data_IF_378273488617
#
_entry.id   IF_378273488617
#
_cell.length_a   1.000
_cell.length_b   1.000
_cell.length_c   1.000
_cell.angle_alpha   90.00
_cell.angle_beta   90.00
_cell.angle_gamma   90.00
#
_symmetry.space_group_name_H-M   'P 1'
#
loop_
_entity.id
_entity.type
_entity.pdbx_description
1 polymer ?
#
# COMPACT_ATOMS: atom_id res chain seq x y z
N UNK A 1 2.92 -3.86 21.77
CA UNK A 1 4.03 -3.82 20.30
C UNK A 1 4.58 -2.56 20.68
N UNK A 2 5.84 -2.68 20.80
CA UNK A 2 6.67 -1.81 21.05
C UNK A 2 7.04 -1.35 19.03
N UNK A 3 6.50 -0.94 18.59
CA UNK A 3 6.70 -0.09 17.33
C UNK A 3 7.38 1.16 18.06
N UNK A 4 8.63 1.27 17.77
CA UNK A 4 9.31 2.98 17.78
C UNK A 4 8.27 3.83 16.82
N UNK A 5 7.24 4.25 17.34
CA UNK A 5 6.09 5.37 17.39
C UNK A 5 7.03 6.41 17.73
N UNK A 6 7.61 6.99 16.99
CA UNK A 6 8.39 8.10 17.10
C UNK A 6 7.80 9.24 17.52
N UNK A 7 6.55 9.46 17.79
CA UNK A 7 5.87 10.64 18.20
C UNK A 7 4.95 10.36 19.47
N UNK A 8 5.22 12.08 19.89
CA UNK A 8 4.68 12.05 21.86
C UNK A 8 3.45 11.29 21.74
N UNK A 9 2.47 11.31 20.86
CA UNK A 9 1.00 11.12 21.06
C UNK A 9 0.60 10.78 19.54
N UNK A 10 -1.03 10.75 19.44
CA UNK A 10 -1.58 10.30 18.21
C UNK A 10 -1.78 11.89 17.66
N UNK A 11 -2.01 13.02 18.79
CA UNK A 11 -1.72 14.08 17.80
C UNK A 11 -1.02 14.91 16.92
N UNK A 12 0.34 14.56 18.03
CA UNK A 12 1.53 14.43 17.07
C UNK A 12 2.00 13.92 15.74
N UNK A 13 1.51 12.65 15.86
CA UNK A 13 1.54 12.02 14.34
C UNK A 13 0.29 12.61 13.55
N UNK A 14 -0.99 12.89 14.06
CA UNK A 14 -1.72 13.49 13.08
C UNK A 14 -1.17 15.05 13.02
N UNK A 15 -0.73 16.03 13.14
CA UNK A 15 -0.01 16.62 12.70
C UNK A 15 1.17 16.58 11.32
N UNK A 16 2.05 15.48 12.48
CA UNK A 16 2.94 15.14 11.14
C UNK A 16 2.14 14.49 9.65
N UNK A 17 1.39 13.62 9.71
CA UNK A 17 0.70 13.49 8.87
C UNK A 17 0.16 14.72 7.83
N UNK A 18 -0.81 15.26 8.65
CA UNK A 18 -1.77 16.33 8.22
C UNK A 18 -0.29 17.32 7.36
N UNK A 19 0.46 17.56 7.60
CA UNK A 19 1.68 18.32 6.72
C UNK A 19 2.66 17.47 5.72
N UNK A 20 2.27 16.19 5.73
CA UNK A 20 3.06 15.37 4.63
C UNK A 20 1.72 15.23 3.70
N UNK A 21 0.50 15.53 3.85
CA UNK A 21 -0.83 15.16 2.97
C UNK A 21 -0.99 16.65 2.34
N UNK A 22 -0.23 17.38 2.41
CA UNK A 22 -0.18 18.92 1.65
C UNK A 22 -0.03 18.85 0.84
N UNK A 23 1.66 18.54 1.29
CA UNK A 23 2.60 18.08 0.59
C UNK A 23 2.64 17.49 -0.70
N UNK A 24 2.03 16.21 -0.22
CA UNK A 24 1.71 15.08 -1.40
C UNK A 24 0.29 15.69 -2.42
N UNK A 25 -0.56 16.16 -1.66
CA UNK A 25 -1.28 16.61 -3.07
C UNK A 25 -0.40 17.57 -3.58
N UNK A 26 0.70 18.57 -2.80
CA UNK A 26 0.87 19.42 -4.13
C UNK A 26 2.10 19.41 -4.95
N UNK A 27 2.61 17.89 -4.91
CA UNK A 27 3.82 17.38 -5.86
C UNK A 27 2.69 15.88 -6.94
N UNK A 28 1.50 15.76 -5.92
CA UNK A 28 0.62 14.61 -7.13
C UNK A 28 0.09 15.38 -8.18
N UNK A 29 0.33 14.65 -9.63
CA UNK A 29 -0.45 15.11 -10.70
C UNK A 29 -1.96 14.76 -10.46
N UNK A 30 -2.55 15.19 -11.29
CA UNK A 30 -4.17 15.59 -11.75
C UNK A 30 -4.62 13.58 -11.46
N UNK A 31 -3.83 13.24 -12.56
CA UNK A 31 -3.99 11.88 -13.10
C UNK A 31 -3.42 10.89 -11.61
N UNK A 32 -2.87 11.37 -10.65
CA UNK A 32 -1.96 10.77 -9.06
C UNK A 32 -3.10 9.91 -8.27
N UNK A 33 -2.79 8.83 -7.93
CA UNK A 33 -3.34 8.36 -6.79
C UNK A 33 -2.44 8.58 -5.13
N UNK A 34 -3.10 8.36 -4.88
CA UNK A 34 -2.27 8.11 -3.13
C UNK A 34 -2.42 6.99 -2.32
N UNK A 35 -2.15 6.15 -2.00
CA UNK A 35 -2.11 5.02 -1.08
C UNK A 35 -1.38 5.16 0.47
N UNK A 36 -2.26 5.02 1.41
CA UNK A 36 -2.28 5.03 2.51
C UNK A 36 -2.18 4.22 3.73
N UNK A 37 -1.53 3.32 4.07
CA UNK A 37 -1.54 2.04 4.79
C UNK A 37 -1.71 3.12 6.42
N UNK A 38 -2.41 2.33 7.34
CA UNK A 38 -2.80 2.73 8.63
C UNK A 38 -3.10 1.70 9.72
N UNK A 39 -2.90 1.80 11.05
CA UNK A 39 -3.26 1.13 11.87
C UNK A 39 -5.07 1.00 12.04
N UNK A 40 -5.48 0.03 12.70
CA UNK A 40 -7.19 0.17 13.15
C UNK A 40 -7.19 1.21 14.20
N UNK A 41 -6.51 1.09 15.03
CA UNK A 41 -6.88 2.32 16.23
C UNK A 41 -6.68 3.46 15.32
N UNK A 42 -5.89 4.24 14.46
CA UNK A 42 -5.93 5.17 14.24
C UNK A 42 -7.09 5.75 12.83
N UNK A 43 -7.30 4.41 12.35
CA UNK A 43 -8.53 4.39 10.97
C UNK A 43 -9.35 5.49 10.81
N UNK A 44 -9.62 5.74 12.19
CA UNK A 44 -11.22 6.85 11.84
C UNK A 44 -10.54 8.42 11.61
N UNK A 45 -9.54 8.89 12.60
CA UNK A 45 -9.43 9.84 12.25
C UNK A 45 -8.00 9.79 11.28
N UNK A 46 -7.11 9.16 10.70
CA UNK A 46 -6.78 9.15 9.23
C UNK A 46 -7.40 9.83 8.25
N UNK A 47 -8.89 8.53 8.25
CA UNK A 47 -9.77 8.72 7.47
C UNK A 47 -10.33 10.10 7.26
N UNK A 48 -10.78 10.54 8.46
CA UNK A 48 -11.23 12.31 8.00
C UNK A 48 -10.20 13.06 7.99
N UNK A 49 -8.87 13.21 8.21
CA UNK A 49 -8.01 13.39 8.15
C UNK A 49 -7.59 13.19 5.76
N UNK A 50 -7.96 12.42 5.64
CA UNK A 50 -7.51 12.35 4.24
C UNK A 50 -8.94 12.99 3.44
N UNK A 51 -9.71 12.93 4.00
CA UNK A 51 -10.70 13.42 3.57
C UNK A 51 -10.71 15.33 3.30
N UNK A 52 -10.43 15.63 3.68
CA UNK A 52 -9.69 17.39 3.72
C UNK A 52 -9.04 17.74 2.36
N UNK A 53 -8.39 16.28 2.20
CA UNK A 53 -7.24 16.64 0.80
C UNK A 53 -7.59 16.25 -0.02
N UNK A 54 -7.92 14.49 0.09
CA UNK A 54 -8.34 14.47 -1.03
C UNK A 54 -9.97 13.24 -1.16
N UNK A 55 -9.99 12.68 -2.65
CA UNK A 55 -11.38 11.87 -2.61
C UNK A 55 -10.69 10.61 -2.54
N UNK A 56 -11.47 10.10 -1.15
CA UNK A 56 -10.82 8.27 -0.94
C UNK A 56 -12.06 7.47 -1.85
N UNK A 57 -11.23 7.05 -2.95
CA UNK A 57 -12.14 5.54 -3.57
C UNK A 57 -12.77 4.96 -2.75
N UNK A 58 -11.23 3.62 -2.15
CA UNK A 58 -12.15 2.89 -1.11
C UNK A 58 -11.18 2.75 -0.24
N UNK A 59 -11.71 2.15 0.57
CA UNK A 59 -10.95 1.88 2.19
C UNK A 59 -10.72 0.44 2.17
N UNK A 60 -10.01 -0.08 1.41
CA UNK A 60 -8.90 -1.44 1.21
C UNK A 60 -8.76 -2.07 2.38
N UNK A 61 -8.65 -3.23 2.72
CA UNK A 61 -8.93 -4.05 4.22
C UNK A 61 -7.77 -4.81 3.45
N UNK A 62 -6.49 -5.17 3.85
CA UNK A 62 -5.13 -6.30 3.61
C UNK A 62 -5.55 -6.93 5.10
N UNK A 63 -6.48 -8.12 4.60
CA UNK A 63 -6.78 -9.39 5.37
C UNK A 63 -4.91 -10.02 5.48
N UNK A 64 -4.20 -9.79 6.90
CA UNK A 64 -3.15 -10.88 6.65
C UNK A 64 -3.24 -11.80 7.83
N UNK A 65 -3.06 -13.48 7.43
CA UNK A 65 -2.67 -14.90 8.31
C UNK A 65 -1.77 -14.58 9.23
N UNK A 66 -2.02 -14.91 10.37
CA UNK A 66 -1.25 -15.20 11.42
C UNK A 66 -1.44 -14.48 12.42
N UNK A 67 -0.42 -14.57 13.52
CA UNK A 67 -0.55 -13.83 14.37
C UNK A 67 -1.09 -14.30 15.99
N UNK A 68 -1.13 -14.38 17.02
CA UNK A 68 -1.77 -14.88 18.19
C UNK A 68 -2.74 -14.54 18.46
N UNK A 69 -3.79 -15.13 19.14
CA UNK A 69 -5.40 -14.29 19.88
C UNK A 69 -5.08 -13.67 20.97
N UNK A 70 -5.47 -12.68 21.49
CA UNK A 70 -5.14 -11.67 22.36
C UNK A 70 -5.96 -12.14 23.29
N UNK A 71 -5.72 -11.65 24.78
CA UNK A 71 -6.68 -11.95 25.80
C UNK A 71 -8.43 -10.95 25.73
N UNK A 72 -9.14 -11.77 25.83
CA UNK A 72 -10.39 -10.81 25.85
C UNK A 72 -10.87 -9.87 24.66
N UNK A 73 -10.16 -10.12 23.69
CA UNK A 73 -10.48 -9.50 22.32
C UNK A 73 -10.13 -9.92 21.41
N UNK A 74 -10.84 -9.82 19.89
CA UNK A 74 -10.71 -10.13 18.81
C UNK A 74 -8.96 -10.01 18.07
N UNK A 75 -8.75 -11.17 17.23
CA UNK A 75 -7.10 -10.59 16.98
C UNK A 75 -7.35 -9.48 15.44
N UNK A 76 -6.21 -8.63 16.02
CA UNK A 76 -5.97 -7.76 14.80
C UNK A 76 -5.56 -8.55 13.47
N UNK A 77 -6.06 -8.94 12.95
CA UNK A 77 -5.78 -9.77 11.24
C UNK A 77 -6.06 -9.17 10.09
N UNK A 78 -5.82 -7.84 10.23
CA UNK A 78 -6.08 -6.78 9.14
C UNK A 78 -5.07 -5.53 8.93
N UNK A 79 -4.79 -4.93 8.15
CA UNK A 79 -4.25 -3.96 8.32
C UNK A 79 -5.29 -2.63 7.03
N UNK A 80 -5.61 -1.53 7.03
CA UNK A 80 -6.55 -0.58 6.55
C UNK A 80 -5.63 -0.23 5.64
N UNK A 81 -5.92 0.22 4.61
CA UNK A 81 -4.86 0.23 2.85
C UNK A 81 -6.31 1.71 2.65
N UNK A 82 -6.28 3.11 2.61
CA UNK A 82 -6.42 4.22 2.12
C UNK A 82 -6.13 4.45 0.35
N UNK A 83 -7.10 4.24 -0.31
CA UNK A 83 -6.89 4.41 -1.96
C UNK A 83 -7.90 6.13 -2.20
N UNK A 84 -6.68 7.10 -2.13
CA UNK A 84 -7.05 8.12 -2.34
C UNK A 84 -7.00 8.68 -4.16
N UNK A 85 -7.47 9.91 -4.53
CA UNK A 85 -7.43 10.58 -5.78
C UNK A 85 -7.25 11.87 -5.37
N UNK A 86 -6.58 12.67 -5.99
CA UNK A 86 -6.35 14.48 -6.02
C UNK A 86 -7.77 14.73 -7.02
N UNK A 87 -7.60 14.06 -8.29
CA UNK A 87 -8.78 14.44 -9.35
C UNK A 87 -10.11 13.06 -9.18
N UNK A 88 -11.05 12.95 -9.30
CA UNK A 88 -11.93 11.99 -9.21
C UNK A 88 -12.24 11.29 -10.71
N UNK A 89 -12.22 12.49 -11.63
CA UNK A 89 -12.81 12.75 -12.56
C UNK A 89 -11.29 12.42 -13.99
N UNK A 90 -10.22 11.97 -13.40
CA UNK A 90 -9.20 12.06 -14.21
C UNK A 90 -7.69 11.33 -13.62
N UNK A 91 -8.23 10.59 -12.23
CA UNK A 91 -7.10 9.57 -12.42
C UNK A 91 -6.81 8.61 -12.90
N UNK A 92 -5.86 7.59 -12.96
CA UNK A 92 -5.31 6.55 -13.31
C UNK A 92 -6.03 5.54 -13.10
N UNK A 93 -6.41 4.89 -13.42
CA UNK A 93 -7.10 3.29 -13.24
C UNK A 93 -7.31 2.10 -14.45
N UNK A 94 -6.01 1.26 -14.17
CA UNK A 94 -5.78 -0.19 -15.03
C UNK A 94 -6.67 -0.99 -14.44
N UNK A 95 -7.60 -1.24 -14.92
CA UNK A 95 -8.63 -2.43 -14.19
C UNK A 95 -8.25 -3.70 -15.09
N UNK A 96 -7.24 -3.75 -16.14
CA UNK A 96 -7.23 -5.03 -16.99
C UNK A 96 -5.89 -5.33 -16.05
N UNK A 97 -4.54 -4.68 -15.75
CA UNK A 97 -3.61 -5.08 -15.10
C UNK A 97 -3.46 -5.91 -13.89
N UNK A 98 -4.76 -5.98 -13.63
CA UNK A 98 -5.06 -6.10 -11.70
C UNK A 98 -6.33 -7.18 -11.53
N UNK A 99 -6.38 -7.79 -12.99
CA UNK A 99 -7.53 -8.58 -12.75
C UNK A 99 -6.95 -9.76 -11.84
N UNK A 100 -7.82 -10.49 -11.70
CA UNK A 100 -7.47 -12.08 -10.68
C UNK A 100 -8.85 -12.93 -11.18
N UNK A 101 -8.11 -14.09 -11.61
CA UNK A 101 -9.12 -15.39 -11.95
C UNK A 101 -10.58 -15.25 -11.12
N UNK A 102 -11.82 -15.73 -12.04
CA UNK A 102 -12.90 -15.47 -10.97
C UNK A 102 -13.19 -17.29 -10.50
N UNK A 103 -13.82 -17.00 -9.49
CA UNK A 103 -14.09 -18.56 -9.28
C UNK A 103 -15.29 -19.07 -9.91
N UNK A 104 -16.04 -18.32 -10.87
CA UNK A 104 -16.68 -18.76 -11.75
C UNK A 104 -17.01 -18.82 -13.26
N UNK A 105 -15.54 -18.44 -13.11
CA UNK A 105 -14.68 -18.13 -15.14
C UNK A 105 -15.45 -19.19 -15.84
N UNK A 106 -15.30 -20.91 -15.58
CA UNK A 106 -15.60 -21.79 -15.98
C UNK A 106 -16.73 -22.33 -15.77
N UNK A 107 -17.86 -21.40 -15.26
CA UNK A 107 -19.17 -22.09 -15.05
C UNK A 107 -20.19 -20.81 -15.62
N UNK A 108 -19.79 -19.60 -15.72
CA UNK A 108 -20.57 -18.66 -16.46
C UNK A 108 -19.56 -18.02 -17.77
N UNK A 109 -20.13 -18.20 -18.56
CA UNK A 109 -19.65 -17.65 -19.75
C UNK A 109 -19.56 -15.59 -20.12
N UNK A 110 -20.41 -15.28 -19.21
CA UNK A 110 -21.03 -13.65 -19.33
C UNK A 110 -19.82 -12.85 -18.33
N UNK A 111 -19.01 -13.55 -17.90
CA UNK A 111 -17.93 -12.85 -17.15
C UNK A 111 -16.59 -12.64 -18.27
N UNK A 112 -15.58 -11.91 -17.52
CA UNK A 112 -14.64 -11.08 -18.69
C UNK A 112 -13.57 -12.14 -18.56
N UNK A 113 -13.44 -12.77 -19.78
CA UNK A 113 -12.18 -13.61 -19.87
C UNK A 113 -10.91 -13.00 -19.66
N UNK A 114 -10.71 -11.92 -19.05
CA UNK A 114 -9.61 -11.91 -18.42
C UNK A 114 -9.75 -11.58 -16.47
N UNK A 115 -10.69 -12.56 -15.98
CA UNK A 115 -10.87 -11.78 -14.60
C UNK A 115 -11.99 -11.21 -14.42
N UNK A 116 -11.95 -10.99 -12.92
CA UNK A 116 -12.57 -10.04 -12.26
C UNK A 116 -11.36 -9.09 -11.74
N UNK A 117 -11.97 -7.81 -11.52
CA UNK A 117 -11.36 -6.56 -10.62
C UNK A 117 -11.59 -7.20 -9.38
N UNK A 118 -10.08 -7.66 -8.71
CA UNK A 118 -9.91 -7.73 -7.61
C UNK A 118 -11.13 -6.81 -6.21
N UNK A 119 -11.79 -7.10 -4.94
CA UNK A 119 -12.43 -7.08 -4.34
C UNK A 119 -11.87 -5.85 -3.25
N UNK A 120 -12.83 -5.40 -2.55
CA UNK A 120 -11.44 -4.70 -1.87
C UNK A 120 -11.01 -4.96 -0.24
N UNK A 121 -11.42 -6.40 -0.44
CA UNK A 121 -10.44 -6.89 1.19
C UNK A 121 -9.64 -8.00 -0.29
N UNK A 122 -8.24 -7.73 0.67
CA UNK A 122 -7.05 -8.32 0.08
C UNK A 122 -6.71 -9.31 0.69
N UNK A 123 -7.27 -10.80 0.58
CA UNK A 123 -6.35 -11.90 1.14
C UNK A 123 -4.92 -12.21 0.52
N UNK A 124 -4.10 -11.54 1.40
CA UNK A 124 -2.52 -11.93 0.91
C UNK A 124 -1.76 -11.82 2.38
N UNK A 125 -1.28 -13.33 2.25
CA UNK A 125 -0.65 -13.36 2.96
C UNK A 125 1.02 -12.78 3.60
N UNK A 126 0.80 -12.31 4.46
CA UNK A 126 2.28 -11.15 5.45
C UNK A 126 3.57 -12.44 4.97
N UNK A 127 4.25 -12.02 5.34
CA UNK A 127 5.77 -13.11 4.77
C UNK A 127 6.21 -13.45 5.71
N UNK A 128 5.86 -13.69 7.22
CA UNK A 128 5.97 -14.74 8.05
C UNK A 128 6.35 -15.99 7.67
N UNK A 129 7.66 -16.81 7.57
CA UNK A 129 8.18 -17.80 7.27
C UNK A 129 8.53 -18.26 5.18
N UNK A 130 8.18 -17.02 4.82
CA UNK A 130 8.51 -16.56 3.31
C UNK A 130 9.89 -15.91 3.03
N UNK A 131 10.96 -17.24 3.57
CA UNK A 131 12.34 -16.92 3.37
C UNK A 131 12.98 -16.12 2.03
N UNK A 132 11.94 -16.60 0.77
CA UNK A 132 12.74 -16.33 -0.52
C UNK A 132 12.54 -14.62 -0.55
N UNK A 133 11.15 -14.33 -0.38
CA UNK A 133 10.91 -13.02 -0.06
C UNK A 133 10.86 -11.82 1.02
N UNK A 134 11.03 -12.23 2.26
CA UNK A 134 11.17 -11.68 3.14
C UNK A 134 12.58 -11.56 3.83
N UNK A 135 12.97 -9.96 3.86
CA UNK A 135 14.45 -9.63 4.05
C UNK A 135 15.07 -9.37 5.51
N UNK A 136 13.81 -9.53 6.88
CA UNK A 136 13.92 -9.35 7.86
C UNK A 136 13.38 -8.51 8.17
N UNK A 137 12.83 -7.14 7.46
CA UNK A 137 12.44 -5.76 8.06
C UNK A 137 10.62 -6.09 8.86
N UNK A 138 10.23 -5.45 10.03
CA UNK A 138 9.71 -6.13 10.44
C UNK A 138 7.76 -5.71 10.58
N UNK A 139 7.54 -4.95 9.39
CA UNK A 139 6.86 -4.41 8.35
C UNK A 139 6.84 -4.93 6.82
N UNK A 140 7.37 -5.22 6.15
CA UNK A 140 7.51 -5.56 5.26
C UNK A 140 6.28 -5.72 4.53
N UNK A 141 6.30 -4.96 3.06
CA UNK A 141 4.63 -5.48 2.63
C UNK A 141 4.91 -6.44 1.71
N UNK A 142 3.97 -7.75 1.23
CA UNK A 142 4.45 -8.66 0.13
C UNK A 142 4.55 -7.46 -1.14
N UNK A 143 5.62 -7.95 -1.93
CA UNK A 143 5.45 -7.86 -3.13
C UNK A 143 3.82 -7.63 -4.15
N UNK A 144 3.22 -8.79 -4.18
CA UNK A 144 1.25 -8.75 -4.21
C UNK A 144 0.73 -7.62 -3.74
N UNK A 145 0.58 -6.97 -2.74
CA UNK A 145 0.50 -5.81 -2.50
C UNK A 145 0.59 -4.52 -3.30
N UNK A 146 2.05 -4.26 -3.10
CA UNK A 146 2.33 -3.93 -4.06
C UNK A 146 2.78 -3.62 -5.72
N UNK A 147 2.70 -4.29 -6.31
CA UNK A 147 2.47 -4.79 -7.87
C UNK A 147 1.19 -4.35 -8.16
N UNK A 148 -0.08 -4.43 -7.30
CA UNK A 148 -1.37 -4.22 -7.17
C UNK A 148 -1.79 -3.06 -7.25
N UNK A 149 -0.86 -2.56 -6.29
CA UNK A 149 -1.33 -0.64 -6.02
C UNK A 149 -0.52 0.02 -7.21
N UNK A 150 0.63 -0.45 -7.95
CA UNK A 150 1.16 0.07 -8.74
C UNK A 150 0.89 0.14 -10.24
N UNK A 151 0.72 -0.95 -10.50
CA UNK A 151 -0.21 -1.62 -11.84
C UNK A 151 -1.32 -1.07 -11.59
N UNK A 152 -2.39 -0.78 -11.12
CA UNK A 152 -3.93 -0.33 -10.71
C UNK A 152 -3.65 1.35 -11.03
N UNK A 153 -2.91 2.14 -10.29
CA UNK A 153 -3.04 3.57 -10.75
C UNK A 153 -1.64 3.68 -11.50
N UNK A 154 -0.79 3.64 -12.07
CA UNK A 154 0.10 4.40 -12.85
C UNK A 154 0.32 3.48 -13.98
N UNK A 155 0.93 4.16 -14.99
CA UNK A 155 1.59 3.89 -16.53
C UNK A 155 3.02 3.36 -16.31
N UNK A 156 3.51 2.59 -17.80
CA UNK A 156 4.78 1.94 -17.94
C UNK A 156 5.42 4.21 -17.74
N UNK A 157 6.65 3.97 -16.89
CA UNK A 157 7.15 5.54 -17.00
C UNK A 157 6.78 6.37 -16.31
N UNK A 158 6.12 6.19 -15.48
CA UNK A 158 4.94 6.71 -14.74
C UNK A 158 6.04 7.21 -13.34
N UNK A 159 5.77 8.17 -12.82
CA UNK A 159 6.81 8.53 -11.36
C UNK A 159 6.36 7.86 -10.48
N UNK A 160 7.06 7.48 -9.12
CA UNK A 160 6.34 7.15 -8.18
C UNK A 160 6.96 7.49 -6.69
N UNK A 161 6.05 8.01 -6.05
CA UNK A 161 6.62 8.76 -5.23
C UNK A 161 6.57 7.38 -3.41
N UNK A 162 7.48 7.18 -2.77
CA UNK A 162 7.63 6.36 -1.36
C UNK A 162 8.33 7.27 -0.67
N UNK A 163 7.73 7.96 0.30
CA UNK A 163 8.60 8.84 1.40
C UNK A 163 8.56 7.93 2.54
N UNK A 164 8.48 6.23 2.86
CA UNK A 164 9.07 5.50 3.42
C UNK A 164 9.42 4.30 2.52
N UNK A 165 10.37 3.89 2.81
CA UNK A 165 10.81 3.20 2.21
C UNK A 165 10.77 2.33 2.78
N UNK A 166 11.38 2.01 3.87
CA UNK A 166 11.98 0.76 4.82
C UNK A 166 12.07 -0.21 4.20
N UNK A 167 11.38 -1.63 3.66
CA UNK A 167 12.27 -2.63 3.19
C UNK A 167 12.48 -2.66 1.43
N UNK A 168 12.04 -1.58 1.03
CA UNK A 168 11.80 -0.85 -0.64
C UNK A 168 11.02 -2.00 -1.21
N UNK A 169 10.03 -2.26 -1.09
CA UNK A 169 9.02 -3.53 -1.17
C UNK A 169 8.21 -2.71 -2.42
N UNK A 170 7.71 -1.49 -2.25
CA UNK A 170 7.36 -0.25 -3.47
C UNK A 170 8.31 -0.26 -4.30
N UNK A 171 9.83 0.21 -3.91
CA UNK A 171 11.10 0.69 -4.89
C UNK A 171 11.07 -0.81 -6.00
N UNK A 172 11.28 -2.17 -5.21
CA UNK A 172 11.41 -3.23 -6.08
C UNK A 172 9.77 -3.45 -6.90
N UNK A 173 8.65 -2.83 -6.22
CA UNK A 173 7.75 -3.73 -7.45
C UNK A 173 7.57 -1.90 -8.85
N UNK A 174 7.99 -0.96 -8.52
CA UNK A 174 8.12 -0.07 -9.62
C UNK A 174 8.96 -0.08 -10.23
N UNK A 175 10.52 -0.66 -9.77
CA UNK A 175 11.41 -1.06 -10.98
C UNK A 175 10.98 -2.27 -12.01
N UNK A 176 10.25 -3.14 -11.10
CA UNK A 176 10.01 -4.68 -11.76
C UNK A 176 8.78 -4.45 -13.13
N UNK A 177 7.70 -3.32 -13.01
CA UNK A 177 7.04 -2.56 -13.54
C UNK A 177 7.25 -2.09 -14.43
N UNK A 178 8.74 -1.22 -14.61
CA UNK A 178 9.07 0.07 -15.32
C UNK A 178 8.51 1.18 -15.19
N UNK A 179 8.78 1.25 -13.71
CA UNK A 179 8.00 3.00 -13.35
C UNK A 179 9.72 3.47 -12.93
N UNK A 180 9.35 4.71 -12.80
CA UNK A 180 10.42 4.99 -12.41
C UNK A 180 10.18 5.74 -10.72
N UNK A 181 10.93 5.97 -9.92
CA UNK A 181 10.31 5.65 -8.47
C UNK A 181 11.50 6.77 -7.60
N UNK A 182 10.85 7.47 -6.99
CA UNK A 182 11.59 8.63 -5.63
C UNK A 182 11.30 7.47 -4.38
N UNK A 183 12.91 7.83 -3.56
CA UNK A 183 11.83 6.95 -2.37
C UNK A 183 13.33 7.48 -0.83
N UNK A 184 12.00 7.84 0.15
CA UNK A 184 13.21 8.41 1.00
C UNK A 184 12.73 7.36 2.55
N UNK A 185 14.20 7.28 3.19
CA UNK A 185 14.10 7.12 4.51
C UNK A 185 15.32 7.22 5.34
N UNK A 186 15.09 7.15 6.26
CA UNK A 186 16.32 7.61 6.99
C UNK A 186 16.88 7.00 7.67
N UNK A 187 16.66 5.40 8.41
CA UNK A 187 17.27 4.89 8.60
C UNK A 187 18.50 3.91 7.70
N UNK A 188 19.54 4.36 8.11
CA UNK A 188 20.73 3.28 7.26
C UNK A 188 20.79 2.02 6.89
N UNK A 189 20.10 0.97 7.97
CA UNK A 189 19.93 -0.14 7.83
C UNK A 189 18.96 -0.59 6.83
N UNK A 190 17.77 0.03 6.78
CA UNK A 190 16.76 -0.06 5.98
C UNK A 190 17.22 0.44 3.92
N UNK A 191 17.80 1.71 3.98
CA UNK A 191 18.57 1.87 3.13
C UNK A 191 19.89 1.03 2.67
N UNK A 192 20.21 0.51 2.95
CA UNK A 192 21.42 -0.86 2.75
C UNK A 192 20.31 -2.05 2.75
N UNK A 193 19.43 -2.32 2.92
CA UNK A 193 18.41 -3.82 2.82
C UNK A 193 17.52 -3.19 1.81
N UNK A 194 16.84 -1.97 1.13
CA UNK A 194 16.04 -1.71 0.05
C UNK A 194 17.47 -1.57 -1.35
N UNK A 195 18.36 -1.22 -1.23
CA UNK A 195 19.58 -0.74 -2.16
C UNK A 195 19.92 -2.45 -2.56
N UNK A 196 19.78 -3.01 -1.66
CA UNK A 196 20.31 -4.93 -2.00
C UNK A 196 19.42 -5.38 -2.78
N UNK A 197 17.95 -4.75 -2.17
CA UNK A 197 16.67 -5.67 -3.02
C UNK A 197 17.14 -5.41 -4.76
N UNK A 198 17.49 -4.25 -4.68
CA UNK A 198 17.41 -3.43 -5.74
C UNK A 198 18.28 -4.02 -6.99
N UNK A 199 19.28 -3.90 -6.35
CA UNK A 199 20.60 -4.46 -6.71
C UNK A 199 20.26 -5.96 -7.58
N UNK A 200 19.61 -6.62 -6.87
CA UNK A 200 19.15 -7.93 -7.10
C UNK A 200 18.73 -8.44 -7.97
N UNK A 201 18.01 -7.28 -8.70
CA UNK A 201 16.73 -7.20 -9.44
C UNK A 201 17.39 -7.00 -11.42
#
# INVERSE_FOLDING_TARGET
MDFDFPFKDEDEYLIFLENNLIEYRRVLKDTGSLYVYNSQELGAKVDLLLQKYFTIKNRLIWYRSGGVSPWKKYKLAHEPLFYCVKNINNHIWNADEIRIKSKYADKDKRLNPKGKVPDDVWYIPNLVGKKKESVGHKTQKPLEICNRIILASSNIGSDILIPFVGSGSECVSAKNHQRNYIGFELNNEYIKMSEKRLNEL
#
